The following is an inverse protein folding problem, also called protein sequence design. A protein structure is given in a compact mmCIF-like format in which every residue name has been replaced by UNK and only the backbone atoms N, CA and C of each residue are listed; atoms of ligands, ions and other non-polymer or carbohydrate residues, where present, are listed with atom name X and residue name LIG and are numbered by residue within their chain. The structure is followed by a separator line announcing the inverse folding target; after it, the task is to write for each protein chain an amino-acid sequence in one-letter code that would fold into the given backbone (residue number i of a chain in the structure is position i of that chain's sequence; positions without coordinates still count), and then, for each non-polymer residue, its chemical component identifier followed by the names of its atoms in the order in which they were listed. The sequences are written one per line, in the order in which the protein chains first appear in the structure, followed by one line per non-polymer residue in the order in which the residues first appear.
data_IF_093587141641
#
_entry.id   IF_093587141641
#
_cell.length_a   1.000
_cell.length_b   1.000
_cell.length_c   1.000
_cell.angle_alpha   90.00
_cell.angle_beta   90.00
_cell.angle_gamma   90.00
#
_symmetry.space_group_name_H-M   'P 1'
#
loop_
_entity.id
_entity.type
_entity.pdbx_description
1 polymer ?
#
# COMPACT_ATOMS: atom_id res chain seq x y z
N UNK A 1 3.25 -3.30 5.47
CA UNK A 1 2.82 -2.17 5.40
C UNK A 1 2.22 -2.33 6.83
N UNK A 2 1.47 -3.02 7.04
CA UNK A 2 0.82 -2.35 8.34
C UNK A 2 2.09 -2.63 10.13
N UNK A 3 2.89 -2.83 9.74
CA UNK A 3 4.08 -2.78 10.75
C UNK A 3 4.58 -1.42 10.34
N UNK A 4 5.05 -0.89 9.48
CA UNK A 4 4.99 0.57 8.46
C UNK A 4 4.31 1.77 9.04
N UNK A 5 3.35 1.30 8.68
CA UNK A 5 2.05 2.36 9.37
C UNK A 5 2.11 2.59 10.58
N UNK A 6 2.27 1.47 11.37
CA UNK A 6 1.90 1.34 13.06
C UNK A 6 3.26 2.14 13.62
N UNK A 7 4.33 1.70 12.75
CA UNK A 7 5.59 3.04 12.82
C UNK A 7 5.61 4.42 12.77
N UNK A 8 4.94 4.64 11.90
CA UNK A 8 4.88 5.73 11.25
C UNK A 8 3.96 6.53 12.46
N UNK A 9 2.52 5.72 13.03
CA UNK A 9 1.70 6.31 13.80
C UNK A 9 1.90 6.77 15.62
N UNK A 10 3.09 5.72 15.82
CA UNK A 10 3.89 5.62 16.62
C UNK A 10 4.81 6.96 17.27
N UNK A 11 6.27 6.72 16.21
CA UNK A 11 6.87 8.09 16.01
C UNK A 11 6.86 9.26 15.96
N UNK A 12 5.83 9.40 14.67
CA UNK A 12 5.68 10.71 14.12
C UNK A 12 4.23 11.34 14.64
N UNK A 13 3.52 10.85 14.22
CA UNK A 13 2.24 11.21 15.09
C UNK A 13 2.37 10.84 16.73
N UNK A 14 3.07 10.72 17.22
CA UNK A 14 3.06 10.17 18.95
C UNK A 14 2.30 9.42 19.53
N UNK A 15 1.20 8.64 18.51
CA UNK A 15 -0.31 7.74 18.78
C UNK A 15 0.15 6.32 19.72
N UNK A 16 -0.86 6.12 20.67
CA UNK A 16 -0.61 4.53 20.53
C UNK A 16 -1.32 3.66 20.21
N UNK A 17 -0.79 2.70 19.54
CA UNK A 17 -0.83 1.69 18.22
C UNK A 17 -0.73 0.44 19.14
N UNK A 18 -2.32 -0.41 18.64
CA UNK A 18 -2.63 -1.45 18.75
C UNK A 18 -2.43 -2.53 17.53
N UNK A 19 -1.65 -3.34 17.51
CA UNK A 19 -1.41 -4.63 16.34
C UNK A 19 -1.59 -5.73 16.67
N UNK A 20 -2.63 -6.68 15.64
CA UNK A 20 -2.66 -7.99 15.66
C UNK A 20 -1.33 -8.72 15.16
N UNK A 21 -0.38 -8.27 14.61
CA UNK A 21 0.71 -8.52 14.24
C UNK A 21 1.93 -8.39 15.25
N UNK A 22 2.72 -9.63 15.26
CA UNK A 22 3.72 -9.20 16.27
C UNK A 22 4.89 -8.43 15.57
N UNK A 23 5.09 -7.26 17.12
CA UNK A 23 6.30 -6.19 16.74
C UNK A 23 8.00 -7.00 16.33
N UNK A 24 8.21 -8.50 16.47
CA UNK A 24 9.25 -8.93 16.47
C UNK A 24 10.06 -8.15 15.43
N UNK A 25 9.97 -7.44 14.62
CA UNK A 25 10.91 -7.16 13.52
C UNK A 25 10.89 -5.27 13.43
N UNK A 26 10.28 -4.80 14.34
CA UNK A 26 9.82 -3.20 14.78
C UNK A 26 11.28 -3.14 15.34
N UNK A 27 11.64 -4.04 15.89
CA UNK A 27 13.17 -3.96 17.13
C UNK A 27 14.57 -3.56 15.72
N UNK A 28 14.37 -4.74 14.64
CA UNK A 28 15.72 -4.51 13.97
C UNK A 28 15.40 -3.02 13.09
N UNK A 29 14.31 -2.75 12.94
CA UNK A 29 13.97 -1.80 11.91
C UNK A 29 14.45 -0.02 12.77
N UNK A 30 14.22 -0.05 13.57
CA UNK A 30 14.42 1.07 14.65
C UNK A 30 15.91 1.05 14.71
N UNK A 31 16.58 0.22 15.22
CA UNK A 31 18.25 -0.02 15.08
C UNK A 31 18.59 0.57 14.07
N UNK A 32 17.94 -0.36 12.94
CA UNK A 32 18.54 0.17 11.41
C UNK A 32 18.44 2.22 11.39
N UNK A 33 17.29 2.30 11.79
CA UNK A 33 17.16 3.51 11.73
C UNK A 33 17.85 4.36 12.38
N UNK A 34 18.45 4.06 13.30
CA UNK A 34 19.31 4.67 14.37
C UNK A 34 21.11 4.52 14.07
N UNK A 35 21.12 3.24 13.31
CA UNK A 35 22.56 3.20 12.12
C UNK A 35 22.71 4.17 11.41
N UNK A 36 21.53 5.02 10.51
CA UNK A 36 21.52 5.67 9.75
C UNK A 36 21.36 7.39 9.96
N UNK A 37 20.88 7.11 11.33
CA UNK A 37 20.86 8.48 12.40
C UNK A 37 19.56 9.20 11.94
N UNK A 38 18.37 8.54 11.70
CA UNK A 38 17.48 8.70 11.53
C UNK A 38 16.54 8.80 12.49
N UNK A 39 16.80 8.61 13.59
CA UNK A 39 16.16 8.16 15.56
C UNK A 39 17.01 7.68 16.40
N UNK A 40 16.91 8.47 17.41
CA UNK A 40 17.87 8.00 18.71
C UNK A 40 17.11 7.24 19.46
N UNK A 41 18.36 6.60 20.99
CA UNK A 41 17.52 5.45 21.52
C UNK A 41 16.75 5.83 22.21
N UNK A 42 16.43 6.92 22.93
CA UNK A 42 15.37 7.67 23.44
C UNK A 42 14.00 7.38 22.58
N UNK A 43 13.91 8.12 21.56
CA UNK A 43 12.94 7.96 20.79
C UNK A 43 12.31 6.32 20.69
N UNK A 44 13.49 5.61 20.35
CA UNK A 44 12.96 3.93 20.25
C UNK A 44 12.20 3.81 21.29
N UNK A 45 13.01 3.97 22.19
CA UNK A 45 12.14 3.73 23.82
C UNK A 45 10.71 4.11 24.32
N UNK A 46 10.72 5.33 23.67
CA UNK A 46 9.45 6.06 23.74
C UNK A 46 8.29 5.45 22.33
N UNK A 47 9.22 4.91 21.37
CA UNK A 47 8.13 4.41 20.44
C UNK A 47 7.31 3.01 20.91
N UNK A 48 8.73 2.15 21.28
CA UNK A 48 8.19 1.06 21.67
C UNK A 48 6.95 0.72 23.08
N UNK A 49 6.98 2.22 23.78
CA UNK A 49 5.86 2.20 24.89
C UNK A 49 4.55 2.58 24.68
N UNK A 50 4.54 3.10 23.19
CA UNK A 50 3.04 3.46 22.41
C UNK A 50 2.38 2.19 21.46
N UNK A 51 3.47 1.11 21.63
CA UNK A 51 3.05 -0.18 20.38
C UNK A 51 2.85 -0.90 21.67
N UNK A 52 1.84 -2.05 21.50
CA UNK A 52 1.23 -2.88 21.91
C UNK A 52 0.84 -3.82 21.11
N UNK A 53 0.51 -4.97 21.20
CA UNK A 53 -0.04 -6.76 20.49
C UNK A 53 -1.28 -6.55 21.01
N UNK A 54 -2.13 -6.97 20.29
CA UNK A 54 -3.78 -7.32 20.29
C UNK A 54 -4.18 -8.69 19.86
N UNK A 55 -4.52 -9.77 20.82
CA UNK A 55 -4.70 -10.94 20.23
C UNK A 55 -5.81 -11.28 19.18
N UNK A 56 -7.23 -10.46 19.99
CA UNK A 56 -8.04 -10.12 19.33
C UNK A 56 -8.80 -9.08 18.64
N UNK A 57 -10.11 -8.69 18.04
CA UNK A 57 -10.60 -7.59 17.88
C UNK A 57 -11.22 -7.02 18.99
N UNK A 58 -11.32 -7.44 19.88
CA UNK A 58 -12.08 -7.11 21.20
C UNK A 58 -11.60 -6.46 22.37
N UNK A 59 -9.86 -6.68 22.29
CA UNK A 59 -9.12 -5.75 22.31
C UNK A 59 -8.42 -4.57 21.71
N UNK A 60 -9.23 -4.46 21.50
CA UNK A 60 -8.86 -3.47 20.46
C UNK A 60 -10.10 -2.02 20.42
N UNK A 61 -11.31 -2.44 21.06
CA UNK A 61 -12.44 -1.77 21.41
C UNK A 61 -12.35 -0.66 22.16
N UNK A 62 -11.15 0.11 22.60
CA UNK A 62 -10.73 1.84 22.40
C UNK A 62 -10.37 2.30 20.93
N UNK A 63 -10.36 1.48 20.13
CA UNK A 63 -9.48 2.04 18.91
C UNK A 63 -10.38 3.13 18.36
N UNK A 64 -9.88 4.35 18.11
CA UNK A 64 -10.55 5.71 18.00
C UNK A 64 -10.88 5.55 16.34
N UNK A 65 -9.51 4.72 15.28
CA UNK A 65 -9.02 4.54 14.15
C UNK A 65 -8.61 3.61 13.65
N UNK A 66 -9.00 2.58 13.22
CA UNK A 66 -8.08 1.14 12.12
C UNK A 66 -7.79 0.91 11.41
N UNK A 67 -6.22 1.19 10.59
CA UNK A 67 -6.26 0.67 9.34
C UNK A 67 -6.21 -0.89 9.30
N UNK A 68 -6.97 -0.87 7.74
CA UNK A 68 -6.47 -2.43 7.79
C UNK A 68 -5.60 -2.32 6.60
N UNK A 69 -4.47 -3.49 6.69
CA UNK A 69 -2.87 -3.84 6.18
C UNK A 69 -2.80 -5.07 5.84
N UNK A 70 -3.73 -6.23 6.04
CA UNK A 70 -3.88 -7.41 5.67
C UNK A 70 -3.70 -7.79 4.07
N UNK A 71 -3.61 -8.90 3.69
CA UNK A 71 -3.75 -9.55 2.27
C UNK A 71 -4.72 -9.14 1.56
N UNK A 72 -4.42 -8.98 0.36
CA UNK A 72 -5.46 -8.05 -1.09
C UNK A 72 -6.41 -9.00 -1.35
N UNK A 73 -7.27 -9.58 -0.75
CA UNK A 73 -8.11 -10.73 -0.80
C UNK A 73 -9.64 -9.88 -0.41
N UNK A 74 -10.46 -9.51 -1.01
CA UNK A 74 -11.64 -8.80 -1.36
C UNK A 74 -12.76 -10.19 0.11
N UNK A 75 -12.74 -11.30 -0.22
CA UNK A 75 -14.00 -12.03 1.11
C UNK A 75 -13.31 -11.67 2.41
N UNK A 76 -11.78 -12.11 2.71
CA UNK A 76 -11.04 -11.52 3.69
C UNK A 76 -11.21 -9.91 4.33
N UNK A 77 -11.23 -9.28 3.67
CA UNK A 77 -11.42 -7.83 3.98
C UNK A 77 -13.07 -7.38 4.54
N UNK A 78 -14.19 -8.07 3.29
CA UNK A 78 -15.72 -7.82 3.82
C UNK A 78 -15.77 -8.34 4.78
N UNK A 79 -15.14 -10.00 5.44
CA UNK A 79 -14.90 -10.66 7.04
C UNK A 79 -14.74 -9.94 7.63
N UNK A 80 -13.32 -8.86 7.91
CA UNK A 80 -13.25 -8.06 8.73
C UNK A 80 -13.88 -6.70 9.33
N UNK A 81 -14.18 -6.13 7.69
CA UNK A 81 -14.69 -4.94 7.88
C UNK A 81 -16.48 -5.14 8.63
N UNK A 82 -16.96 -5.82 8.76
CA UNK A 82 -18.12 -6.87 8.99
C UNK A 82 -17.97 -6.85 10.57
N UNK A 83 -16.73 -7.87 10.95
CA UNK A 83 -16.30 -8.24 12.34
C UNK A 83 -15.89 -7.13 12.92
N UNK A 84 -14.64 -5.66 12.36
CA UNK A 84 -14.37 -4.44 13.07
C UNK A 84 -15.94 -3.80 13.47
N UNK A 85 -17.13 -3.31 12.42
CA UNK A 85 -18.23 -2.74 12.25
C UNK A 85 -18.91 -2.99 13.75
N UNK A 86 -18.63 -4.72 13.62
CA UNK A 86 -20.18 -5.22 15.06
C UNK A 86 -19.16 -4.70 16.42
N UNK A 87 -17.89 -5.08 16.30
CA UNK A 87 -17.12 -5.13 18.19
C UNK A 87 -16.79 -3.42 18.50
N UNK A 88 -16.47 -2.77 17.54
CA UNK A 88 -15.79 -1.47 17.84
C UNK A 88 -17.08 -0.47 18.09
N UNK A 89 -16.67 0.49 18.72
CA UNK A 89 -17.46 1.32 18.71
C UNK A 89 -17.62 2.21 17.76
N UNK A 90 -19.28 2.93 18.39
CA UNK A 90 -19.79 3.40 16.52
C UNK A 90 -19.09 4.09 15.73
N UNK A 91 -18.51 5.01 16.41
CA UNK A 91 -17.27 6.15 16.35
C UNK A 91 -15.74 6.06 15.82
N UNK A 92 -15.67 4.78 15.47
CA UNK A 92 -14.27 4.36 15.22
C UNK A 92 -14.37 4.31 14.10
N UNK A 93 -13.20 4.87 13.50
CA UNK A 93 -13.30 5.17 11.69
C UNK A 93 -12.38 3.64 11.31
N UNK A 94 -12.96 3.38 10.12
CA UNK A 94 -12.48 2.17 9.65
C UNK A 94 -11.64 2.58 8.13
N UNK A 95 -10.52 2.18 8.46
CA UNK A 95 -9.65 2.41 6.84
C UNK A 95 -8.84 1.16 6.21
N UNK A 96 -8.58 1.51 5.08
CA UNK A 96 -7.73 0.10 4.33
C UNK A 96 -7.02 0.36 3.52
N UNK A 97 -5.47 -0.16 3.70
CA UNK A 97 -4.91 0.48 3.10
C UNK A 97 -4.36 -0.48 1.42
N UNK A 98 -6.08 -0.60 1.44
CA UNK A 98 -5.97 -1.60 -0.65
C UNK A 98 -5.36 -0.89 -1.46
N UNK A 99 -4.69 -1.46 -2.72
CA UNK A 99 -3.91 -0.95 -3.73
C UNK A 99 -5.25 -0.77 -4.90
N UNK A 100 -6.55 -1.83 -5.21
CA UNK A 100 -6.80 -2.14 -5.95
C UNK A 100 -8.06 -2.51 -5.77
N UNK A 101 -8.91 -3.16 -4.53
CA UNK A 101 -10.18 -3.40 -4.07
C UNK A 101 -10.97 -1.72 -3.91
N UNK A 102 -12.06 -2.22 -4.76
CA UNK A 102 -13.12 -0.77 -4.28
C UNK A 102 -13.83 -0.42 -2.85
N UNK A 103 -13.61 0.47 -2.38
CA UNK A 103 -13.71 0.17 -0.88
C UNK A 103 -15.52 0.95 -0.98
N UNK A 104 -16.27 0.79 -1.96
CA UNK A 104 -17.54 0.40 -1.86
C UNK A 104 -18.07 -0.64 -1.84
N UNK A 105 -17.13 -1.82 -2.34
CA UNK A 105 -17.08 -3.01 -1.71
C UNK A 105 -16.89 -3.66 -0.48
N UNK A 106 -15.89 -2.48 0.30
CA UNK A 106 -15.30 -3.24 1.71
C UNK A 106 -16.28 -2.60 2.44
N UNK A 107 -16.85 -0.96 1.89
CA UNK A 107 -17.39 -0.39 3.07
C UNK A 107 -19.20 -0.92 3.25
N UNK A 108 -19.76 -2.05 2.31
CA UNK A 108 -20.95 -2.57 2.04
C UNK A 108 -20.84 -3.72 3.20
N UNK A 109 -19.99 -3.98 3.46
CA UNK A 109 -19.64 -5.35 4.65
C UNK A 109 -20.09 -4.18 6.17
N UNK A 110 -19.96 -3.12 6.29
CA UNK A 110 -20.04 -2.72 7.69
C UNK A 110 -21.28 -2.12 8.35
N UNK A 111 -21.89 -1.77 9.32
CA UNK A 111 -23.08 -1.77 9.70
C UNK A 111 -23.18 -0.36 9.65
N UNK A 112 -21.91 0.35 9.56
CA UNK A 112 -21.87 1.67 9.29
C UNK A 112 -20.63 2.49 8.19
N UNK A 113 -21.23 2.07 6.61
CA UNK A 113 -20.37 2.61 5.82
C UNK A 113 -19.59 4.12 5.78
N UNK A 114 -20.57 4.50 6.72
CA UNK A 114 -20.13 6.41 6.45
C UNK A 114 -18.84 6.27 6.98
N UNK A 115 -18.31 5.80 8.38
CA UNK A 115 -16.96 5.72 9.00
C UNK A 115 -16.03 4.88 8.12
N UNK A 116 -16.02 4.26 7.24
CA UNK A 116 -15.30 3.37 6.53
C UNK A 116 -14.65 4.19 4.82
N UNK A 117 -13.16 4.05 4.94
CA UNK A 117 -12.29 4.91 4.36
C UNK A 117 -11.47 4.14 3.63
N UNK A 118 -11.36 5.09 2.11
CA UNK A 118 -9.68 4.36 1.83
C UNK A 118 -8.55 5.58 2.09
N UNK A 119 -7.49 4.52 2.80
CA UNK A 119 -6.30 5.43 3.04
C UNK A 119 -5.16 4.72 2.58
N UNK A 120 -4.09 4.98 1.34
CA UNK A 120 -3.19 3.91 0.63
C UNK A 120 -2.13 4.33 1.18
N UNK A 121 -1.13 3.97 1.87
CA UNK A 121 -0.24 4.47 2.35
C UNK A 121 1.22 4.41 1.18
N UNK A 122 1.18 5.21 0.39
CA UNK A 122 2.32 5.51 -0.61
C UNK A 122 2.63 6.80 -0.25
N UNK A 123 3.85 7.66 -0.47
CA UNK A 123 3.89 8.74 -0.56
C UNK A 123 3.39 9.73 -2.52
N UNK A 124 2.73 10.67 -2.67
CA UNK A 124 1.79 11.17 -1.12
C UNK A 124 0.90 9.86 -1.09
N UNK A 125 0.05 9.97 0.24
CA UNK A 125 -0.69 8.66 0.79
C UNK A 125 -2.42 9.47 -0.15
N UNK A 126 -2.94 9.00 -1.15
CA UNK A 126 -3.92 8.53 -1.47
C UNK A 126 -4.81 8.61 -0.30
N UNK A 127 -6.35 9.32 -0.34
CA UNK A 127 -7.18 9.47 0.61
C UNK A 127 -8.90 9.39 -0.52
N UNK A 128 -9.64 8.37 -0.20
CA UNK A 128 -11.05 8.15 -1.26
C UNK A 128 -12.31 8.88 -1.07
N UNK A 129 -12.25 9.79 -1.42
CA UNK A 129 -13.70 10.35 -0.59
C UNK A 129 -15.07 9.88 -1.05
N UNK A 130 -15.30 8.80 -0.59
CA UNK A 130 -16.34 8.34 -0.40
C UNK A 130 -17.64 8.05 0.82
N UNK A 131 -17.45 8.83 1.54
CA UNK A 131 -17.51 8.91 3.52
C UNK A 131 -18.02 10.14 3.69
N UNK A 132 -18.08 10.04 5.17
CA UNK A 132 -18.76 11.62 5.70
C UNK A 132 -17.61 12.32 5.49
N UNK A 133 -18.14 14.05 5.91
CA UNK A 133 -17.24 14.63 5.73
C UNK A 133 -16.14 14.72 7.04
N UNK A 134 -17.28 14.68 7.94
CA UNK A 134 -15.96 14.24 9.26
C UNK A 134 -14.99 12.87 9.60
N UNK A 135 -15.24 11.76 8.65
CA UNK A 135 -14.49 10.93 8.74
C UNK A 135 -13.40 11.39 7.49
N UNK A 136 -13.26 12.10 6.42
CA UNK A 136 -12.39 11.96 5.79
C UNK A 136 -11.61 13.26 6.56
N UNK A 137 -11.94 14.46 6.93
CA UNK A 137 -11.59 15.98 7.61
C UNK A 137 -10.27 14.77 9.09
N UNK A 138 -11.00 13.82 10.05
CA UNK A 138 -10.16 13.14 10.62
C UNK A 138 -9.38 12.08 9.72
N UNK A 139 -9.25 11.66 8.94
CA UNK A 139 -8.54 11.08 8.44
C UNK A 139 -7.40 12.20 7.69
N UNK A 140 -7.54 12.76 6.71
CA UNK A 140 -6.63 13.84 6.54
C UNK A 140 -5.81 14.60 7.48
N UNK A 141 -6.41 14.83 8.59
CA UNK A 141 -5.90 15.31 9.80
C UNK A 141 -4.71 14.47 10.56
N UNK A 142 -5.16 13.04 10.32
CA UNK A 142 -4.33 12.02 11.06
C UNK A 142 -3.04 11.47 9.93
N UNK A 143 -3.02 11.85 8.92
CA UNK A 143 -2.51 11.81 7.47
C UNK A 143 -1.11 12.98 7.98
N UNK A 144 -1.70 14.15 8.30
CA UNK A 144 -0.86 15.07 8.33
C UNK A 144 -0.01 14.74 9.85
N UNK A 145 -1.06 14.47 10.58
CA UNK A 145 -0.12 13.91 11.63
C UNK A 145 1.19 12.97 11.38
N UNK A 146 0.79 12.48 10.64
CA UNK A 146 1.62 11.12 10.40
C UNK A 146 2.51 11.65 9.46
N UNK A 147 3.06 12.97 9.22
CA UNK A 147 4.00 13.30 8.45
C UNK A 147 3.87 13.49 7.21
N UNK A 148 2.52 12.93 6.56
CA UNK A 148 2.11 12.80 5.17
C UNK A 148 1.29 13.62 4.41
N UNK A 149 2.05 13.62 3.61
CA UNK A 149 1.16 14.25 2.24
C UNK A 149 -0.42 13.83 1.42
N UNK A 150 -1.22 14.42 1.44
CA UNK A 150 -2.56 13.29 0.98
C UNK A 150 -3.00 14.30 -0.78
N UNK A 151 -3.56 13.37 -0.99
CA UNK A 151 -4.22 13.50 -2.25
C UNK A 151 -6.03 13.35 -2.33
N UNK A 152 -6.28 13.41 -3.54
CA UNK A 152 -7.96 12.75 -3.04
C UNK A 152 -8.05 12.24 -4.40
N UNK A 153 -8.90 10.69 -4.25
CA UNK A 153 -8.97 9.93 -4.92
C UNK A 153 -10.39 9.55 -5.15
N UNK A 154 -11.01 9.35 -6.28
CA UNK A 154 -12.37 8.71 -6.49
C UNK A 154 -12.34 7.23 -6.26
N UNK A 155 -13.30 6.66 -5.74
CA UNK A 155 -13.43 5.09 -5.52
C UNK A 155 -13.26 4.68 -7.08
N UNK A 156 -12.49 4.12 -7.62
CA UNK A 156 -12.13 3.51 -9.02
C UNK A 156 -10.89 2.74 -9.15
N UNK A 157 -10.81 1.75 -9.64
CA UNK A 157 -9.90 0.83 -9.92
C UNK A 157 -8.89 1.22 -9.96
N UNK A 158 -7.83 1.29 -9.57
CA UNK A 158 -6.23 1.88 -9.51
C UNK A 158 -6.21 3.32 -8.60
N UNK A 159 -7.49 4.01 -7.90
CA UNK A 159 -7.21 5.07 -7.81
C UNK A 159 -6.52 6.15 -8.58
N UNK A 160 -5.75 6.77 -8.11
CA UNK A 160 -4.71 7.80 -8.88
C UNK A 160 -3.41 7.25 -9.64
N UNK A 161 -2.79 6.54 -8.71
CA UNK A 161 -1.41 6.52 -8.92
C UNK A 161 -0.81 4.91 -9.77
N UNK A 162 -1.80 3.81 -9.33
CA UNK A 162 -1.92 2.44 -10.13
C UNK A 162 -2.61 2.57 -11.41
N UNK A 163 -3.64 3.67 -11.58
CA UNK A 163 -4.33 3.82 -13.10
C UNK A 163 -3.51 4.65 -13.92
N UNK A 164 -2.49 5.27 -13.48
CA UNK A 164 -1.69 5.60 -14.26
C UNK A 164 -0.09 5.04 -14.17
N UNK A 165 0.36 4.70 -13.72
CA UNK A 165 1.43 3.58 -13.73
C UNK A 165 1.40 2.97 -13.83
N UNK A 166 0.02 1.55 -14.04
CA UNK A 166 0.77 0.20 -14.34
C UNK A 166 0.51 0.17 -16.22
N UNK A 167 -0.58 1.81 -16.74
CA UNK A 167 -0.45 1.44 -18.26
C UNK A 167 1.25 1.85 -18.61
N UNK A 168 1.96 2.78 -18.37
CA UNK A 168 3.02 3.31 -18.01
C UNK A 168 4.38 2.00 -18.10
N UNK A 169 4.06 1.41 -16.90
CA UNK A 169 4.90 0.24 -17.06
C UNK A 169 4.44 -1.03 -18.28
N UNK A 170 3.27 -0.79 -18.32
CA UNK A 170 2.79 -2.12 -19.36
C UNK A 170 2.95 -1.63 -21.11
N UNK A 171 3.43 -0.08 -21.04
CA UNK A 171 3.46 0.06 -22.47
C UNK A 171 5.10 0.16 -22.93
N UNK A 172 6.16 0.09 -21.41
CA UNK A 172 7.32 -0.54 -21.34
C UNK A 172 7.89 -1.89 -21.78
N UNK A 173 7.23 -2.43 -21.19
CA UNK A 173 6.94 -3.99 -21.63
C UNK A 173 6.28 -4.19 -22.68
N UNK A 174 5.40 -3.40 -23.45
CA UNK A 174 4.93 -3.94 -25.25
C UNK A 174 5.97 -3.39 -26.11
N UNK A 175 7.46 -2.34 -25.61
CA UNK A 175 8.23 -1.65 -26.45
C UNK A 175 8.96 -2.80 -26.06
N UNK A 176 9.15 -3.36 -25.54
CA UNK A 176 10.37 -4.55 -25.04
C UNK A 176 10.40 -5.57 -25.97
N UNK A 177 8.70 -6.09 -25.79
CA UNK A 177 8.20 -7.32 -26.41
C UNK A 177 8.42 -7.09 -28.21
N UNK A 178 7.98 -5.74 -28.50
CA UNK A 178 8.20 -5.35 -29.96
C UNK A 178 9.49 -5.63 -30.30
N UNK A 179 10.90 -5.40 -29.40
CA UNK A 179 12.23 -5.06 -29.90
C UNK A 179 12.66 -3.72 -30.43
N UNK A 180 11.81 -2.83 -29.67
CA UNK A 180 11.99 -1.17 -30.10
C UNK A 180 13.40 -1.28 -29.62
N UNK A 181 13.88 -1.61 -28.51
CA UNK A 181 14.99 -0.71 -27.93
C UNK A 181 15.13 -2.19 -26.64
N UNK A 182 16.74 -2.24 -26.04
CA UNK A 182 16.94 -3.42 -25.16
C UNK A 182 16.12 -2.61 -24.10
N UNK A 183 15.95 -3.56 -22.98
CA UNK A 183 15.55 -3.07 -21.61
C UNK A 183 16.48 -2.06 -20.81
N UNK A 184 18.03 -1.70 -21.37
CA UNK A 184 18.73 -0.17 -20.51
C UNK A 184 18.74 0.68 -21.20
N UNK A 185 18.16 0.37 -22.63
CA UNK A 185 18.06 1.79 -23.37
C UNK A 185 16.65 2.12 -22.95
N UNK A 186 15.66 1.57 -22.70
CA UNK A 186 13.81 1.87 -22.07
C UNK A 186 14.61 2.29 -21.05
N UNK A 187 14.63 1.99 -19.98
CA UNK A 187 14.71 2.19 -19.00
C UNK A 187 16.00 3.61 -18.28
N UNK A 188 16.75 3.81 -19.08
CA UNK A 188 18.15 4.45 -19.33
C UNK A 188 16.74 5.87 -19.56
N UNK A 189 16.56 5.98 -20.70
CA UNK A 189 15.79 6.71 -21.84
C UNK A 189 14.56 7.28 -20.92
N UNK A 190 13.92 6.35 -20.06
CA UNK A 190 12.92 6.60 -19.19
C UNK A 190 13.27 7.61 -17.94
N UNK A 191 14.36 7.00 -17.36
CA UNK A 191 15.05 7.52 -15.99
C UNK A 191 15.59 8.93 -16.05
N UNK A 192 16.70 9.24 -17.25
CA UNK A 192 17.10 10.21 -17.91
C UNK A 192 16.11 11.86 -18.09
N UNK A 193 15.52 11.33 -19.32
CA UNK A 193 14.73 11.88 -20.37
C UNK A 193 13.39 12.44 -19.49
N UNK A 194 12.69 11.83 -18.81
CA UNK A 194 11.30 12.08 -17.94
C UNK A 194 12.00 12.73 -15.96
N UNK A 195 13.18 12.22 -15.99
CA UNK A 195 14.20 12.74 -14.65
C UNK A 195 13.07 11.99 -13.74
N UNK A 196 12.91 10.51 -14.23
CA UNK A 196 12.59 9.67 -12.74
C UNK A 196 13.43 9.18 -12.17
N UNK A 197 13.43 8.66 -10.52
CA UNK A 197 14.13 8.26 -10.08
C UNK A 197 15.06 7.01 -10.49
N UNK A 198 13.83 5.99 -11.36
CA UNK A 198 14.32 4.85 -11.67
C UNK A 198 13.42 4.45 -12.67
N UNK A 199 14.06 3.54 -14.12
CA UNK A 199 13.13 3.04 -15.64
C UNK A 199 11.76 2.20 -15.28
N UNK A 200 11.12 2.38 -15.97
CA UNK A 200 9.50 1.87 -15.70
C UNK A 200 9.88 0.22 -15.81
N UNK A 201 10.96 -0.46 -16.54
CA UNK A 201 11.37 -1.95 -16.17
C UNK A 201 11.82 -2.04 -15.09
N UNK A 202 12.65 -1.61 -14.31
CA UNK A 202 13.67 -1.74 -12.95
C UNK A 202 12.11 -1.65 -12.40
N UNK A 203 11.38 -0.73 -12.11
CA UNK A 203 10.25 -0.61 -11.30
C UNK A 203 9.24 -1.66 -11.43
N UNK A 204 9.20 -1.99 -12.90
CA UNK A 204 8.05 -3.37 -13.17
C UNK A 204 8.73 -4.65 -11.83
N UNK A 205 10.21 -4.84 -11.68
CA UNK A 205 10.54 -5.77 -11.53
C UNK A 205 10.67 -5.37 -9.74
N UNK A 206 9.64 -4.40 -9.15
CA UNK A 206 10.08 -3.73 -7.77
C UNK A 206 8.37 -4.05 -7.36
N UNK A 207 7.48 -3.81 -8.12
CA UNK A 207 6.12 -3.88 -8.07
C UNK A 207 5.17 -5.32 -8.77
N UNK A 208 4.61 -5.82 -8.62
CA UNK A 208 3.67 -6.75 -9.55
C UNK A 208 2.96 -5.93 -9.72
N UNK A 209 2.94 -5.80 -11.24
CA UNK A 209 1.95 -5.15 -12.52
C UNK A 209 1.23 -6.13 -12.69
N UNK A 210 0.13 -6.27 -12.83
CA UNK A 210 -0.99 -7.23 -12.95
C UNK A 210 -2.67 -7.00 -13.17
N UNK A 211 -3.29 -8.37 -14.00
CA UNK A 211 -4.03 -7.82 -14.58
C UNK A 211 -5.55 -7.08 -13.57
N UNK A 212 -5.07 -6.43 -12.61
CA UNK A 212 -6.19 -6.51 -11.77
C UNK A 212 -7.22 -5.00 -12.77
N UNK A 213 -6.27 -4.43 -12.69
CA UNK A 213 -6.91 -2.72 -13.43
C UNK A 213 -7.54 -3.37 -15.04
N UNK A 214 -7.34 -4.45 -15.64
CA UNK A 214 -8.09 -5.14 -16.93
C UNK A 214 -9.44 -5.87 -16.27
N UNK A 215 -9.11 -6.75 -15.40
CA UNK A 215 -10.38 -7.42 -14.97
C UNK A 215 -11.51 -6.56 -14.46
N UNK A 216 -11.08 -5.42 -13.28
CA UNK A 216 -12.20 -4.55 -13.01
C UNK A 216 -12.07 -3.58 -14.22
N UNK A 217 -11.92 -2.91 -15.08
CA UNK A 217 -12.20 -2.13 -16.08
C UNK A 217 -12.73 -2.51 -17.20
N UNK A 218 -12.45 -3.85 -17.35
CA UNK A 218 -12.66 -4.32 -18.67
C UNK A 218 -12.51 -3.95 -20.19
N UNK A 219 -11.55 -2.99 -20.36
CA UNK A 219 -11.24 -2.06 -21.17
C UNK A 219 -9.68 -2.35 -21.68
N UNK A 220 -9.59 -3.14 -23.25
CA UNK A 220 -8.76 -3.43 -23.62
C UNK A 220 -7.32 -2.68 -23.88
N UNK A 221 -7.51 -1.31 -23.31
CA UNK A 221 -6.14 -0.46 -22.82
C UNK A 221 -5.68 -0.96 -21.56
N UNK A 222 -5.66 -1.44 -20.41
CA UNK A 222 -5.36 -2.20 -19.61
C UNK A 222 -4.92 -3.82 -19.86
N UNK A 223 -5.20 -3.78 -20.83
CA UNK A 223 -4.77 -5.41 -21.43
C UNK A 223 -3.34 -5.35 -20.64
N UNK A 224 -2.67 -6.70 -20.07
CA UNK A 224 -1.42 -6.86 -19.76
C UNK A 224 -0.43 -6.97 -20.84
N UNK A 225 0.95 -6.83 -21.20
CA UNK A 225 1.48 -6.99 -22.00
C UNK A 225 1.82 -8.71 -22.31
N UNK A 226 2.20 -9.30 -23.32
CA UNK A 226 2.35 -10.82 -23.66
C UNK A 226 3.66 -11.29 -22.73
N UNK A 227 4.25 -10.59 -22.80
CA UNK A 227 5.83 -10.92 -22.62
C UNK A 227 6.05 -10.86 -20.87
N UNK A 228 4.90 -9.87 -20.52
CA UNK A 228 4.79 -9.62 -18.91
C UNK A 228 4.15 -10.84 -18.37
N UNK A 229 3.12 -11.33 -18.90
CA UNK A 229 2.39 -12.86 -18.54
C UNK A 229 3.10 -13.58 -18.81
N UNK A 230 4.61 -14.19 -19.81
CA UNK A 230 5.34 -14.82 -19.95
C UNK A 230 6.26 -15.27 -18.71
N UNK A 231 6.44 -13.99 -17.99
CA UNK A 231 7.40 -13.93 -17.20
C UNK A 231 6.72 -14.55 -15.93
N UNK A 232 5.23 -13.87 -15.96
CA UNK A 232 4.98 -14.38 -14.12
C UNK A 232 4.78 -15.91 -14.45
N UNK A 233 4.61 -15.96 -15.78
CA UNK A 233 3.77 -17.67 -15.84
C UNK A 233 5.07 -18.58 -15.62
N UNK A 234 6.79 -18.05 -15.77
CA UNK A 234 7.94 -18.45 -15.71
C UNK A 234 8.10 -18.33 -14.52
N UNK A 235 7.68 -17.79 -13.62
CA UNK A 235 8.34 -17.71 -11.92
C UNK A 235 8.80 -16.46 -11.85
N UNK A 236 9.20 -15.96 -12.93
CA UNK A 236 9.84 -14.19 -12.96
C UNK A 236 9.50 -13.18 -12.39
N UNK A 237 9.69 -13.23 -10.82
CA UNK A 237 8.78 -11.98 -10.71
C UNK A 237 9.37 -11.04 -9.70
N UNK A 238 10.64 -10.93 -10.59
CA UNK A 238 11.66 -9.80 -10.03
C UNK A 238 12.51 -9.62 -8.84
N UNK A 239 12.58 -8.84 -8.15
CA UNK A 239 13.58 -8.98 -7.24
C UNK A 239 13.38 -9.86 -5.88
N UNK A 240 11.76 -10.47 -5.64
CA UNK A 240 11.94 -11.41 -4.78
C UNK A 240 11.74 -12.73 -5.48
N UNK A 241 12.04 -13.12 -6.53
CA UNK A 241 12.36 -14.21 -6.97
C UNK A 241 14.27 -14.40 -7.40
N UNK A 242 15.04 -13.34 -7.23
CA UNK A 242 16.15 -13.36 -7.88
C UNK A 242 16.13 -12.77 -9.48
N UNK A 243 15.07 -13.22 -9.90
CA UNK A 243 15.06 -12.98 -11.89
C UNK A 243 13.89 -12.31 -11.88
N UNK A 244 13.63 -11.60 -12.68
CA UNK A 244 12.33 -10.98 -13.72
C UNK A 244 12.76 -10.01 -15.10
N UNK A 245 12.38 -9.19 -15.25
CA UNK A 245 13.60 -8.54 -16.73
C UNK A 245 14.69 -8.28 -16.26
N UNK A 246 15.01 -8.40 -15.02
CA UNK A 246 16.37 -8.00 -14.75
C UNK A 246 17.10 -9.40 -13.78
N UNK A 247 18.29 -10.03 -13.94
CA UNK A 247 18.92 -11.19 -12.90
C UNK A 247 18.99 -10.15 -11.53
N UNK A 248 18.68 -10.76 -10.52
CA UNK A 248 18.97 -9.87 -8.80
C UNK A 248 19.77 -11.04 -8.09
N UNK A 249 21.03 -10.64 -7.50
CA UNK A 249 21.57 -11.45 -6.62
C UNK A 249 21.11 -12.39 -5.92
N UNK A 250 21.08 -13.29 -5.96
CA UNK A 250 20.13 -14.30 -4.91
C UNK A 250 19.79 -13.72 -2.90
N UNK A 251 18.73 -13.28 -2.62
CA UNK A 251 19.03 -13.12 -1.03
C UNK A 251 19.66 -14.08 -0.29
N UNK A 252 20.86 -13.85 0.19
CA UNK A 252 21.50 -14.65 1.45
C UNK A 252 20.60 -14.55 2.70
#
# INVERSE_FOLDING_TARGET
MGIGIGLVAARVAKLNVHSRRDWRFLDKLLVKDIGKGKCTEDERSEVKARISSAGSIQEMSHADFVVEAVSENPQLKHTIFSQLSERLPEDTILATNTSSISITKIASAAKRPDNVIGMHFMNPVPVMKLTSQATLDTTLALAHKMGKTTTMSQDVPGFIANRLLMPYINEAMIALQEGIASKEDIDTTMKLGTNNPMGPLTLADFIRAGHVLHNELGDSKYRPAVLLQKYVDAGWLGVKSGKGIYDYPAKK
#
